data_IF_085004546795
#
_entry.id   IF_085004546795
#
_cell.length_a   1.000
_cell.length_b   1.000
_cell.length_c   1.000
_cell.angle_alpha   90.00
_cell.angle_beta   90.00
_cell.angle_gamma   90.00
#
_symmetry.space_group_name_H-M   'P 1'
#
loop_
_entity.id
_entity.type
_entity.pdbx_description
1 polymer ?
#
# COMPACT_ATOMS: atom_id res chain seq x y z
N UNK A 1 -16.81 28.08 -27.62
CA UNK A 1 -18.08 26.98 -26.66
C UNK A 1 -17.24 25.86 -27.10
N UNK A 2 -16.10 25.18 -26.95
CA UNK A 2 -15.75 23.78 -27.08
C UNK A 2 -16.91 22.34 -26.79
N UNK A 3 -17.66 21.82 -27.91
CA UNK A 3 -18.56 20.94 -27.72
C UNK A 3 -17.93 19.58 -26.79
N UNK A 4 -18.63 19.10 -26.25
CA UNK A 4 -18.15 17.73 -25.47
C UNK A 4 -18.78 16.63 -25.96
N UNK A 5 -18.25 15.46 -26.68
CA UNK A 5 -18.36 14.52 -26.80
C UNK A 5 -20.35 13.99 -26.53
N UNK A 6 -21.32 13.54 -27.42
CA UNK A 6 -22.11 13.30 -27.24
C UNK A 6 -22.40 11.73 -27.27
N UNK A 7 -23.54 11.49 -26.46
CA UNK A 7 -23.21 9.42 -26.55
C UNK A 7 -23.43 8.74 -28.02
N UNK A 8 -23.88 9.75 -28.83
CA UNK A 8 -24.08 8.93 -30.44
C UNK A 8 -22.72 9.28 -30.82
N UNK A 9 -21.80 10.41 -30.67
CA UNK A 9 -20.63 10.32 -31.04
C UNK A 9 -19.58 8.99 -30.59
N UNK A 10 -19.55 8.82 -29.26
CA UNK A 10 -18.91 7.63 -28.48
C UNK A 10 -19.47 6.39 -29.06
N UNK A 11 -20.64 5.88 -29.14
CA UNK A 11 -21.02 4.66 -30.20
C UNK A 11 -20.72 4.56 -31.33
N UNK A 12 -20.43 6.11 -32.31
CA UNK A 12 -20.08 5.62 -33.58
C UNK A 12 -18.44 5.58 -33.53
N UNK A 13 -17.74 5.74 -32.77
CA UNK A 13 -16.55 5.62 -32.23
C UNK A 13 -16.40 4.41 -32.19
N UNK A 14 -16.99 3.88 -31.05
CA UNK A 14 -16.86 2.36 -31.18
C UNK A 14 -17.26 1.58 -32.14
N UNK A 15 -17.99 1.66 -33.05
CA UNK A 15 -18.13 0.71 -34.30
C UNK A 15 -17.61 1.42 -35.24
N UNK A 16 -16.81 2.40 -35.33
CA UNK A 16 -15.73 2.69 -35.95
C UNK A 16 -14.30 1.00 -35.98
N UNK A 17 -13.78 0.96 -37.03
CA UNK A 17 -12.97 0.18 -37.25
C UNK A 17 -11.69 0.73 -37.32
N UNK A 18 -11.54 2.20 -37.16
CA UNK A 18 -10.03 2.85 -36.89
C UNK A 18 -9.77 2.34 -35.66
N UNK A 19 -8.30 2.16 -35.75
CA UNK A 19 -7.78 2.51 -34.08
C UNK A 19 -7.16 3.54 -33.83
N UNK A 20 -7.91 4.33 -33.29
CA UNK A 20 -8.01 5.59 -32.90
C UNK A 20 -8.20 5.51 -31.49
N UNK A 21 -7.99 6.89 -30.41
CA UNK A 21 -8.09 7.07 -29.43
C UNK A 21 -9.36 7.82 -28.85
N UNK A 22 -9.78 7.42 -27.95
CA UNK A 22 -11.10 8.19 -27.99
C UNK A 22 -10.85 9.86 -28.17
N UNK A 23 -9.33 10.66 -27.41
CA UNK A 23 -9.16 12.16 -27.76
C UNK A 23 -8.91 12.05 -28.76
N UNK A 24 -7.98 11.26 -29.67
CA UNK A 24 -8.07 11.76 -31.07
C UNK A 24 -9.41 11.66 -32.02
N UNK A 25 -9.78 11.00 -31.90
CA UNK A 25 -11.57 11.27 -31.98
C UNK A 25 -12.20 11.91 -32.04
N UNK A 26 -12.49 12.91 -30.65
CA UNK A 26 -12.87 14.03 -30.03
C UNK A 26 -11.89 14.88 -30.81
N UNK A 27 -10.72 15.66 -30.79
CA UNK A 27 -10.03 16.45 -31.85
C UNK A 27 -10.55 16.71 -33.04
N UNK A 28 -10.84 15.76 -33.84
CA UNK A 28 -11.50 15.12 -35.08
C UNK A 28 -12.43 16.34 -35.00
N UNK A 29 -13.22 15.67 -34.26
CA UNK A 29 -14.72 16.00 -34.38
C UNK A 29 -14.83 17.81 -33.69
N UNK A 30 -13.32 18.73 -33.16
CA UNK A 30 -13.27 19.62 -32.96
C UNK A 30 -14.15 19.70 -31.32
N UNK A 31 -14.15 18.66 -30.83
CA UNK A 31 -14.89 18.04 -29.60
C UNK A 31 -14.03 17.41 -28.21
N UNK A 32 -14.14 18.00 -26.86
CA UNK A 32 -13.27 17.41 -25.86
C UNK A 32 -14.01 16.45 -25.11
N UNK A 33 -13.12 15.38 -24.99
CA UNK A 33 -13.74 14.44 -23.93
C UNK A 33 -14.13 14.90 -22.78
N UNK A 34 -15.33 14.84 -21.76
CA UNK A 34 -16.03 15.45 -20.78
C UNK A 34 -14.64 15.04 -19.34
N UNK A 35 -14.64 15.62 -19.24
CA UNK A 35 -13.84 15.56 -17.85
C UNK A 35 -14.50 14.71 -17.10
N UNK A 36 -13.54 13.78 -15.83
CA UNK A 36 -13.93 12.77 -15.41
C UNK A 36 -15.23 12.42 -14.73
N UNK A 37 -15.97 11.66 -15.18
CA UNK A 37 -17.16 11.31 -14.36
C UNK A 37 -16.69 10.48 -13.15
N UNK A 38 -17.16 11.30 -11.84
CA UNK A 38 -17.56 11.05 -10.72
C UNK A 38 -18.06 9.34 -10.75
N UNK A 39 -17.10 8.31 -10.81
CA UNK A 39 -17.52 6.85 -10.50
C UNK A 39 -17.39 6.12 -8.95
N UNK A 40 -19.17 6.44 -8.54
CA UNK A 40 -19.38 5.77 -7.55
C UNK A 40 -19.26 4.18 -7.36
N UNK A 41 -17.66 3.48 -8.00
CA UNK A 41 -17.54 2.43 -7.75
C UNK A 41 -16.66 2.52 -6.87
N UNK A 42 -16.58 1.32 -5.66
CA UNK A 42 -15.81 1.10 -4.73
C UNK A 42 -14.33 0.87 -4.77
N UNK A 43 -13.71 0.50 -6.37
CA UNK A 43 -12.19 0.32 -6.48
C UNK A 43 -12.13 1.92 -6.78
N UNK A 44 -12.80 2.31 -7.86
CA UNK A 44 -12.34 3.94 -8.21
C UNK A 44 -12.00 5.16 -6.79
N UNK A 45 -13.01 4.50 -6.11
CA UNK A 45 -13.28 5.44 -4.83
C UNK A 45 -12.09 4.96 -3.65
N UNK A 46 -11.91 3.62 -3.86
CA UNK A 46 -10.54 3.02 -3.06
C UNK A 46 -8.69 4.39 -3.26
N UNK A 47 -8.49 3.94 -4.59
CA UNK A 47 -7.85 3.78 -5.60
C UNK A 47 -7.43 5.52 -5.18
N UNK A 48 -8.59 6.25 -5.38
CA UNK A 48 -8.57 8.05 -5.31
C UNK A 48 -7.96 8.42 -3.77
N UNK A 49 -8.63 7.55 -2.67
CA UNK A 49 -8.13 7.65 -1.31
C UNK A 49 -6.86 7.27 -1.04
N UNK A 50 -6.25 6.44 -1.98
CA UNK A 50 -5.00 6.01 -1.95
C UNK A 50 -4.45 7.12 -2.09
N UNK A 51 -4.48 7.77 -3.69
CA UNK A 51 -3.54 8.88 -4.45
C UNK A 51 -3.74 9.88 -3.15
N UNK A 52 -5.02 10.50 -2.74
CA UNK A 52 -4.62 11.49 -1.71
C UNK A 52 -4.11 11.56 -0.54
N UNK A 53 -4.11 10.23 -0.33
CA UNK A 53 -3.24 9.85 1.14
C UNK A 53 -1.79 9.86 0.57
N UNK A 54 -0.97 9.63 -0.46
CA UNK A 54 0.35 9.69 -0.97
C UNK A 54 0.58 11.09 -1.46
N UNK A 55 -0.12 11.46 -1.71
CA UNK A 55 -0.04 13.16 -2.06
C UNK A 55 0.34 14.04 -0.41
N UNK A 56 -0.79 13.53 0.32
CA UNK A 56 -0.86 14.07 1.70
C UNK A 56 0.25 13.84 2.80
N UNK A 57 1.20 13.04 2.36
CA UNK A 57 2.40 11.74 2.57
C UNK A 57 3.48 12.79 2.39
N UNK A 58 3.53 13.12 0.87
CA UNK A 58 4.48 14.17 0.28
C UNK A 58 4.67 15.38 0.69
N UNK A 59 3.74 16.06 1.20
CA UNK A 59 3.85 17.05 1.43
C UNK A 59 4.08 17.20 3.11
N UNK A 60 4.08 16.45 3.95
CA UNK A 60 4.44 16.67 5.16
C UNK A 60 5.79 15.91 5.56
N UNK A 61 6.55 15.64 4.21
CA UNK A 61 7.75 15.04 4.31
C UNK A 61 8.91 15.64 4.06
N UNK A 62 8.85 16.92 4.18
CA UNK A 62 9.93 17.82 4.08
C UNK A 62 11.30 18.58 5.37
N UNK A 63 10.64 18.13 6.18
CA UNK A 63 11.29 17.95 7.58
C UNK A 63 11.55 16.82 8.78
N UNK A 64 12.61 16.30 8.00
CA UNK A 64 13.41 16.19 9.26
C UNK A 64 14.36 14.85 8.45
N UNK A 65 15.78 14.35 8.43
CA UNK A 65 16.33 13.75 7.70
C UNK A 65 16.17 12.23 7.96
N UNK A 66 16.09 11.32 6.81
CA UNK A 66 16.11 9.27 7.31
C UNK A 66 17.43 9.17 8.24
N UNK A 67 17.38 9.21 9.60
CA UNK A 67 18.37 8.44 10.47
C UNK A 67 17.71 6.51 10.32
N UNK A 68 18.86 6.32 9.44
CA UNK A 68 18.80 5.40 9.34
C UNK A 68 19.31 4.13 10.29
N UNK A 69 18.94 3.34 11.06
CA UNK A 69 19.33 2.96 12.28
C UNK A 69 19.79 1.48 11.56
N UNK A 70 21.59 2.04 11.38
CA UNK A 70 22.36 0.50 11.04
C UNK A 70 22.37 -0.37 12.25
N UNK A 71 21.68 -1.09 12.73
CA UNK A 71 21.32 -2.18 13.30
C UNK A 71 21.30 -3.39 13.10
N UNK A 72 22.91 -3.83 12.82
CA UNK A 72 23.58 -4.98 11.95
C UNK A 72 22.90 -6.26 13.05
N UNK A 73 21.80 -6.41 12.80
CA UNK A 73 21.58 -7.51 13.65
C UNK A 73 21.68 -8.43 12.60
N UNK A 74 22.88 -9.41 12.78
CA UNK A 74 23.18 -10.49 12.00
C UNK A 74 22.13 -11.61 12.59
N UNK A 75 21.17 -11.69 12.06
CA UNK A 75 19.79 -12.62 11.91
C UNK A 75 19.78 -13.53 10.87
N UNK A 76 20.20 -14.77 10.66
CA UNK A 76 20.21 -15.59 9.65
C UNK A 76 19.02 -15.99 9.37
N UNK A 77 18.34 -15.55 8.17
CA UNK A 77 16.71 -15.68 7.67
C UNK A 77 17.29 -16.38 6.37
N UNK A 78 16.50 -17.49 6.68
CA UNK A 78 16.67 -18.95 5.81
C UNK A 78 16.10 -18.59 4.26
N UNK A 79 14.86 -17.53 4.49
CA UNK A 79 14.08 -17.11 3.46
C UNK A 79 14.02 -15.41 2.78
N UNK A 80 13.90 -15.02 2.13
CA UNK A 80 13.46 -13.54 2.07
C UNK A 80 12.43 -12.86 2.50
N UNK A 81 12.46 -12.03 3.15
CA UNK A 81 10.89 -11.55 3.95
C UNK A 81 10.38 -10.50 2.85
N UNK A 82 9.10 -10.45 3.16
CA UNK A 82 7.82 -9.65 2.29
C UNK A 82 8.24 -8.14 2.91
N UNK A 83 7.80 -7.12 2.01
CA UNK A 83 7.40 -5.83 2.44
C UNK A 83 6.96 -5.71 4.08
N UNK A 84 5.69 -6.36 3.96
CA UNK A 84 5.40 -6.20 4.92
C UNK A 84 5.82 -7.10 6.40
N UNK A 85 6.19 -7.83 6.24
CA UNK A 85 7.15 -8.76 7.07
C UNK A 85 8.32 -7.81 7.91
N UNK A 86 9.03 -7.64 7.12
CA UNK A 86 9.52 -6.70 6.76
C UNK A 86 9.34 -5.28 8.09
N UNK A 87 8.47 -4.54 7.73
CA UNK A 87 7.66 -3.20 9.00
C UNK A 87 7.31 -4.22 10.05
N UNK A 88 6.96 -5.43 10.36
CA UNK A 88 6.56 -6.12 11.62
C UNK A 88 7.81 -6.14 12.23
N UNK A 89 8.80 -6.95 11.46
CA UNK A 89 10.30 -7.05 11.81
C UNK A 89 10.68 -5.75 12.32
N UNK A 90 11.02 -4.57 11.95
CA UNK A 90 10.96 -3.24 12.25
C UNK A 90 10.73 -2.46 13.31
N UNK A 91 9.53 -3.26 13.24
CA UNK A 91 8.66 -2.72 14.78
C UNK A 91 9.15 -3.65 15.95
N UNK A 92 9.61 -4.66 16.01
CA UNK A 92 9.88 -5.48 16.87
C UNK A 92 11.54 -5.28 17.31
N UNK A 93 12.40 -4.79 16.25
CA UNK A 93 13.94 -4.55 16.71
C UNK A 93 13.72 -3.39 16.78
N UNK A 94 12.83 -2.40 16.81
CA UNK A 94 12.86 -1.06 17.36
C UNK A 94 12.45 -1.02 19.21
N UNK A 95 11.87 -2.33 19.55
CA UNK A 95 11.34 -2.52 20.51
C UNK A 95 12.01 -3.90 21.32
N UNK A 96 12.90 -4.09 21.65
CA UNK A 96 13.74 -4.83 21.65
C UNK A 96 13.74 -5.39 23.37
N UNK A 97 13.74 -6.21 23.51
CA UNK A 97 13.05 -6.84 25.08
C UNK A 97 11.72 -6.35 25.56
N UNK A 98 10.75 -5.91 24.84
CA UNK A 98 9.68 -4.94 25.20
C UNK A 98 8.78 -6.36 24.69
N UNK A 99 7.41 -6.28 25.84
CA UNK A 99 6.55 -7.07 25.18
C UNK A 99 5.38 -6.53 23.36
N UNK A 100 5.62 -6.53 22.75
CA UNK A 100 4.64 -6.02 21.43
C UNK A 100 3.50 -7.14 21.55
N UNK A 101 2.04 -5.79 21.11
CA UNK A 101 1.02 -6.78 20.69
C UNK A 101 0.66 -6.52 19.30
N UNK A 102 -0.43 -7.92 19.07
CA UNK A 102 -0.45 -7.55 17.57
C UNK A 102 -1.29 -5.98 17.21
N UNK A 103 -2.07 -6.20 17.95
CA UNK A 103 -2.79 -4.40 17.88
C UNK A 103 -2.06 -3.48 17.56
N UNK A 104 -1.03 -3.11 17.88
CA UNK A 104 -0.29 -2.44 17.63
C UNK A 104 0.32 -1.99 16.36
N UNK A 105 0.78 -3.42 15.98
CA UNK A 105 1.22 -3.69 14.61
C UNK A 105 -0.13 -3.87 13.32
N UNK A 106 -0.71 -3.62 13.90
CA UNK A 106 -2.18 -3.75 13.07
C UNK A 106 -2.82 -2.14 12.81
N UNK A 107 -2.41 -1.38 13.77
CA UNK A 107 -2.69 0.17 13.67
C UNK A 107 -1.52 0.32 12.54
N UNK A 108 -0.57 0.43 12.58
CA UNK A 108 0.47 0.53 11.71
C UNK A 108 0.35 0.15 10.38
N UNK A 109 0.01 -0.83 10.39
CA UNK A 109 0.11 -1.82 8.91
C UNK A 109 -1.42 -1.18 8.03
N UNK A 110 -2.51 -0.64 8.77
CA UNK A 110 -3.96 -0.58 9.10
C UNK A 110 -4.41 -1.73 8.25
N UNK A 111 -4.09 -2.76 8.88
CA UNK A 111 -4.68 -4.50 8.75
C UNK A 111 -5.26 -4.64 9.91
N UNK A 112 -6.42 -5.86 9.63
CA UNK A 112 -7.14 -6.39 10.79
C UNK A 112 -5.47 -7.59 11.37
N UNK A 113 -5.97 -7.52 12.42
CA UNK A 113 -5.27 -8.66 13.80
C UNK A 113 -5.17 -9.73 13.49
N UNK A 114 -5.96 -10.74 12.65
CA UNK A 114 -5.46 -11.98 11.76
C UNK A 114 -4.86 -11.88 10.64
N UNK A 115 -4.18 -10.69 9.83
CA UNK A 115 -3.16 -10.19 9.02
C UNK A 115 -2.14 -10.62 9.82
N UNK A 116 -1.76 -9.57 11.24
CA UNK A 116 -0.82 -9.18 11.72
C UNK A 116 -0.32 -10.85 12.29
N UNK A 117 -0.96 -11.52 12.78
CA UNK A 117 -0.88 -12.97 13.47
C UNK A 117 -0.02 -14.15 11.97
N UNK A 118 -0.79 -14.02 11.23
CA UNK A 118 -0.51 -14.43 9.65
C UNK A 118 1.28 -14.01 9.42
N UNK A 119 1.50 -12.91 9.63
CA UNK A 119 2.68 -12.21 8.85
C UNK A 119 3.42 -13.01 10.26
N UNK A 120 3.45 -12.72 11.68
CA UNK A 120 4.15 -13.09 12.70
C UNK A 120 4.23 -15.33 12.60
N UNK A 121 3.72 -15.85 12.11
CA UNK A 121 3.45 -16.75 11.90
C UNK A 121 4.51 -17.27 10.82
N UNK A 122 4.84 -16.24 9.73
CA UNK A 122 5.78 -16.45 8.76
C UNK A 122 6.99 -15.53 9.21
N UNK A 123 7.34 -14.81 9.55
CA UNK A 123 8.28 -14.26 10.55
C UNK A 123 9.22 -15.32 10.99
N UNK A 124 8.83 -16.19 12.20
CA UNK A 124 8.94 -17.69 12.89
C UNK A 124 9.83 -18.48 11.69
N UNK A 125 9.05 -18.87 10.95
CA UNK A 125 9.28 -19.73 9.81
C UNK A 125 10.83 -18.72 9.16
N UNK A 126 10.74 -18.00 8.86
CA UNK A 126 12.14 -17.44 7.93
C UNK A 126 13.01 -16.98 8.80
N UNK A 127 12.84 -16.56 9.86
CA UNK A 127 14.02 -16.58 11.55
C UNK A 127 14.18 -17.68 11.65
N UNK A 128 15.88 -18.15 11.11
CA UNK A 128 16.15 -19.08 11.92
C UNK A 128 16.58 -18.92 13.60
N UNK A 129 15.86 -19.71 14.12
CA UNK A 129 15.99 -19.59 15.33
C UNK A 129 14.81 -19.23 16.52
N UNK A 130 14.52 -19.92 17.66
CA UNK A 130 13.50 -19.31 18.68
C UNK A 130 14.17 -17.96 19.81
N UNK A 131 14.17 -17.06 18.30
CA UNK A 131 14.32 -15.54 18.85
C UNK A 131 12.85 -14.81 18.92
N UNK A 132 11.86 -15.27 18.58
CA UNK A 132 10.62 -14.37 18.54
C UNK A 132 9.61 -15.30 19.51
N UNK A 133 9.62 -14.74 21.11
CA UNK A 133 8.98 -15.79 21.88
C UNK A 133 7.72 -15.68 22.29
N UNK A 134 6.45 -15.84 22.93
CA UNK A 134 5.14 -15.21 23.34
C UNK A 134 5.49 -15.14 24.23
N UNK A 135 5.14 -13.90 24.93
CA UNK A 135 4.81 -13.64 26.46
C UNK A 135 3.62 -13.96 27.18
N UNK A 136 3.67 -13.64 28.30
CA UNK A 136 2.97 -13.96 28.97
C UNK A 136 2.06 -12.91 29.64
N UNK A 137 0.75 -13.77 29.41
CA UNK A 137 -0.39 -12.24 28.83
C UNK A 137 -0.59 -12.17 27.55
N UNK A 138 -0.25 -12.38 26.45
CA UNK A 138 -0.07 -12.55 25.30
C UNK A 138 0.95 -11.23 24.54
N UNK A 139 1.16 -11.41 23.57
CA UNK A 139 1.87 -10.40 22.85
C UNK A 139 3.31 -11.34 22.68
N UNK A 140 4.15 -10.35 22.00
CA UNK A 140 5.44 -10.88 21.16
C UNK A 140 6.63 -10.67 21.83
N UNK A 141 7.80 -11.39 22.57
CA UNK A 141 8.78 -10.58 22.75
C UNK A 141 10.19 -11.14 21.77
N UNK A 142 10.89 -10.30 20.99
CA UNK A 142 12.33 -10.20 20.72
C UNK A 142 13.32 -10.35 21.30
N UNK A 143 14.00 -11.32 21.71
CA UNK A 143 15.22 -12.26 22.08
C UNK A 143 16.25 -12.15 21.30
N UNK A 144 17.04 -10.54 21.03
CA UNK A 144 18.08 -10.48 20.70
C UNK A 144 18.97 -10.30 21.38
#
# INVERSE_FOLDING_TARGET
MTAVLTKEDIVNWRRSTERITLEDYAKRLGKVVSAEKETNDLHDILNKRVDEVIEVIEVAEAVEAPQKPDIEIKISFKEKLNKREEVVFNYFCKNKKRKVFANEIAKILNLPNDYVYKYIRNLRKKIAGNILVNAENGGYILNV
#
